data_IF_089206634232
#
_entry.id   IF_089206634232
#
_cell.length_a   1.000
_cell.length_b   1.000
_cell.length_c   1.000
_cell.angle_alpha   90.00
_cell.angle_beta   90.00
_cell.angle_gamma   90.00
#
_symmetry.space_group_name_H-M   'P 1'
#
loop_
_entity.id
_entity.type
_entity.pdbx_description
1 polymer ?
#
# COMPACT_ATOMS: atom_id res chain seq x y z
N UNK A 1 8.18 -31.88 3.36
CA UNK A 1 7.51 -32.46 2.41
C UNK A 1 6.74 -33.85 3.59
N UNK A 2 5.79 -34.30 3.11
CA UNK A 2 4.97 -34.95 4.05
C UNK A 2 4.93 -37.07 3.40
N UNK A 3 5.83 -36.96 2.29
CA UNK A 3 5.86 -37.57 1.28
C UNK A 3 8.23 -38.31 1.91
N UNK A 4 8.58 -37.12 2.03
CA UNK A 4 9.94 -37.68 2.68
C UNK A 4 10.88 -37.36 4.13
N UNK A 5 9.86 -37.06 4.53
CA UNK A 5 10.13 -36.27 5.97
C UNK A 5 10.92 -35.04 6.37
N UNK A 6 11.58 -34.57 5.15
CA UNK A 6 12.17 -33.44 5.19
C UNK A 6 11.79 -32.28 4.92
N UNK A 7 12.26 -31.13 5.62
CA UNK A 7 11.87 -29.98 5.88
C UNK A 7 12.30 -29.32 4.23
N UNK A 8 11.18 -28.58 4.10
CA UNK A 8 10.97 -27.88 2.83
C UNK A 8 10.77 -26.50 2.81
N UNK A 9 11.52 -25.49 2.12
CA UNK A 9 11.12 -23.99 2.61
C UNK A 9 10.08 -23.60 1.39
N UNK A 10 8.57 -23.45 1.68
CA UNK A 10 7.80 -22.92 0.89
C UNK A 10 7.51 -21.47 1.03
N UNK A 11 7.89 -20.76 -0.21
CA UNK A 11 7.45 -19.24 -0.15
C UNK A 11 6.12 -18.67 0.32
N UNK A 12 6.53 -17.89 1.17
CA UNK A 12 4.70 -17.45 1.64
C UNK A 12 4.32 -16.26 0.82
N UNK A 13 3.31 -15.51 1.35
CA UNK A 13 2.49 -14.55 0.17
C UNK A 13 3.11 -13.62 -0.29
N UNK A 14 4.03 -12.58 0.66
CA UNK A 14 5.18 -11.95 0.14
C UNK A 14 6.12 -12.49 -1.14
N UNK A 15 6.88 -13.79 -1.01
CA UNK A 15 7.73 -14.08 -1.30
C UNK A 15 7.01 -14.32 -3.23
N UNK A 16 5.93 -15.12 -3.02
CA UNK A 16 4.68 -15.45 -4.50
C UNK A 16 4.40 -13.93 -4.70
N UNK A 17 4.55 -13.20 -4.19
CA UNK A 17 4.25 -12.00 -4.77
C UNK A 17 5.29 -11.06 -5.68
N UNK A 18 6.36 -11.52 -5.82
CA UNK A 18 7.89 -10.78 -5.97
C UNK A 18 7.37 -10.48 -7.19
N UNK A 19 7.97 -8.71 -8.00
CA UNK A 19 7.39 -8.30 -8.93
C UNK A 19 5.92 -7.65 -8.96
N UNK A 20 5.49 -8.17 -7.98
CA UNK A 20 3.78 -7.81 -8.29
C UNK A 20 3.64 -6.68 -6.77
N UNK A 21 2.07 -7.17 -6.71
CA UNK A 21 1.08 -6.23 -5.50
C UNK A 21 0.81 -7.34 -4.59
N UNK A 22 1.13 -7.22 -3.52
CA UNK A 22 0.84 -8.30 -2.00
C UNK A 22 -0.61 -7.35 -1.58
N UNK A 23 -1.67 -7.52 -1.55
CA UNK A 23 -3.09 -6.95 -0.94
C UNK A 23 -3.15 -7.52 0.22
N UNK A 24 -3.13 -7.13 1.58
CA UNK A 24 -3.09 -7.37 2.94
C UNK A 24 -4.64 -6.44 3.47
N UNK A 25 -5.82 -7.08 3.73
CA UNK A 25 -6.78 -7.13 4.60
C UNK A 25 -6.46 -7.31 6.00
N UNK A 26 -7.08 -6.13 6.40
CA UNK A 26 -7.27 -6.49 8.04
C UNK A 26 -5.72 -5.94 8.76
N UNK A 27 -4.82 -5.09 8.03
CA UNK A 27 -3.34 -4.70 8.35
C UNK A 27 -3.05 -4.28 9.88
N UNK A 28 -4.54 -3.67 10.67
CA UNK A 28 -4.57 -3.52 12.09
C UNK A 28 -4.65 -4.63 12.99
N UNK A 29 -4.66 -5.76 12.58
CA UNK A 29 -5.00 -7.32 13.12
C UNK A 29 -3.84 -7.92 13.51
N UNK A 30 -2.77 -7.38 12.22
CA UNK A 30 -1.67 -8.48 12.14
C UNK A 30 -0.85 -8.56 13.35
N UNK A 31 -0.46 -10.12 13.49
CA UNK A 31 0.52 -10.41 15.23
C UNK A 31 1.77 -9.61 14.54
N UNK A 32 2.48 -9.46 15.94
CA UNK A 32 4.26 -8.38 15.38
C UNK A 32 4.45 -8.68 14.76
N UNK A 33 5.20 -10.01 14.76
CA UNK A 33 6.26 -11.19 14.17
C UNK A 33 5.41 -10.53 12.53
N UNK A 34 4.84 -11.16 12.31
CA UNK A 34 4.05 -10.87 10.67
C UNK A 34 4.74 -9.35 10.27
N UNK A 35 4.32 -8.34 11.57
CA UNK A 35 4.66 -7.24 11.12
C UNK A 35 5.87 -6.77 10.84
N UNK A 36 6.78 -7.39 11.92
CA UNK A 36 8.02 -7.50 11.13
C UNK A 36 8.82 -7.87 9.77
N UNK A 37 8.29 -8.64 9.56
CA UNK A 37 8.84 -9.82 8.23
C UNK A 37 8.32 -8.49 7.35
N UNK A 38 7.13 -7.76 7.54
CA UNK A 38 6.63 -6.87 6.24
C UNK A 38 7.80 -5.80 6.38
N UNK A 39 8.34 -5.12 7.75
CA UNK A 39 9.23 -4.36 7.73
C UNK A 39 10.38 -4.45 7.00
N UNK A 40 10.52 -5.62 7.08
CA UNK A 40 11.87 -6.29 6.15
C UNK A 40 11.36 -5.98 4.64
N UNK A 41 10.55 -6.66 4.10
CA UNK A 41 9.99 -6.83 2.65
C UNK A 41 9.97 -4.83 2.39
N UNK A 42 9.62 -3.93 3.21
CA UNK A 42 9.04 -3.17 2.81
C UNK A 42 10.60 -2.07 2.59
N UNK A 43 11.88 -2.24 2.97
CA UNK A 43 13.16 -1.43 3.43
C UNK A 43 13.78 -2.37 2.41
N UNK A 44 13.91 -3.82 2.43
CA UNK A 44 15.12 -4.47 1.52
C UNK A 44 14.51 -5.24 0.48
N UNK A 45 13.19 -5.28 0.33
CA UNK A 45 12.39 -6.07 -0.39
C UNK A 45 13.21 -7.58 -0.70
N UNK A 46 13.34 -8.26 0.54
CA UNK A 46 13.76 -9.40 1.01
C UNK A 46 12.77 -10.02 2.38
N UNK A 47 12.97 -11.57 1.92
CA UNK A 47 12.34 -12.24 3.62
C UNK A 47 13.26 -13.00 4.13
N UNK A 48 13.86 -12.38 5.27
CA UNK A 48 15.48 -13.52 5.93
C UNK A 48 14.65 -14.80 6.51
N UNK A 49 15.05 -15.86 6.44
CA UNK A 49 14.58 -16.97 6.94
C UNK A 49 15.70 -17.60 7.93
N UNK A 50 15.65 -18.01 8.96
CA UNK A 50 16.36 -18.40 9.63
C UNK A 50 15.96 -19.54 11.10
N UNK A 51 15.78 -20.88 10.12
CA UNK A 51 15.06 -21.44 10.97
C UNK A 51 15.20 -23.01 10.25
N UNK A 52 15.44 -24.16 11.61
CA UNK A 52 15.48 -25.17 11.28
C UNK A 52 16.72 -25.80 10.76
N UNK A 53 18.01 -24.84 11.33
CA UNK A 53 19.21 -25.12 10.44
C UNK A 53 19.78 -24.35 8.84
N UNK A 54 18.30 -24.14 8.68
CA UNK A 54 18.36 -23.38 6.61
C UNK A 54 18.68 -21.73 7.29
N UNK A 55 19.50 -21.14 6.38
CA UNK A 55 19.72 -19.63 6.86
C UNK A 55 19.53 -19.53 4.96
N UNK A 56 18.29 -19.02 4.71
CA UNK A 56 18.21 -18.31 3.15
C UNK A 56 17.67 -17.07 3.25
N UNK A 57 17.62 -16.06 2.29
CA UNK A 57 17.12 -14.85 2.05
C UNK A 57 16.31 -15.19 0.58
N UNK A 58 15.48 -14.48 0.67
CA UNK A 58 14.37 -15.16 -0.93
C UNK A 58 13.99 -13.43 -0.69
N UNK A 59 13.71 -13.32 -2.50
CA UNK A 59 13.55 -12.03 -3.12
C UNK A 59 11.91 -11.79 -2.60
N UNK A 60 11.68 -10.74 -2.28
CA UNK A 60 10.19 -10.14 -2.27
C UNK A 60 10.01 -8.56 -2.68
N UNK A 61 10.51 -8.35 -3.80
CA UNK A 61 10.02 -7.24 -4.66
C UNK A 61 8.97 -6.74 -4.87
N UNK A 62 8.16 -6.43 -3.63
CA UNK A 62 6.37 -6.41 -3.44
C UNK A 62 6.13 -4.65 -3.73
N UNK A 63 5.12 -4.43 -4.38
CA UNK A 63 4.39 -3.34 -3.80
C UNK A 63 2.98 -3.36 -2.69
N UNK A 64 3.22 -3.11 -1.63
CA UNK A 64 2.24 -3.44 -0.40
C UNK A 64 1.06 -2.34 -0.45
N UNK A 65 -0.09 -3.23 -0.90
CA UNK A 65 -1.62 -2.33 -0.77
C UNK A 65 -2.10 -2.85 0.33
N UNK A 66 -2.33 -2.22 1.57
CA UNK A 66 -2.25 -2.38 2.81
C UNK A 66 -4.04 -2.07 3.23
N UNK A 67 -5.33 -2.78 3.58
CA UNK A 67 -5.77 -1.90 3.93
C UNK A 67 -6.19 -2.47 5.79
N UNK A 68 -6.70 -1.22 6.58
CA UNK A 68 -7.14 -0.97 7.89
C UNK A 68 -8.06 -0.04 8.48
N UNK A 69 -8.61 -0.62 9.62
CA UNK A 69 -10.33 0.06 10.29
C UNK A 69 -8.96 0.61 11.72
N UNK A 70 -9.80 2.00 12.24
CA UNK A 70 -9.65 2.82 13.10
C UNK A 70 -9.76 2.01 14.62
N UNK A 71 -9.16 1.86 15.87
CA UNK A 71 -8.87 1.37 16.31
C UNK A 71 -10.05 1.40 17.41
N UNK A 72 -11.06 2.00 16.96
CA UNK A 72 -12.57 2.29 17.91
C UNK A 72 -13.19 2.28 17.08
N UNK A 73 -13.40 1.77 16.17
CA UNK A 73 -14.20 1.32 14.32
C UNK A 73 -14.76 2.63 13.95
N UNK A 74 -14.18 3.63 14.41
CA UNK A 74 -14.42 5.41 13.99
C UNK A 74 -13.25 6.20 13.97
N UNK A 75 -12.98 7.16 12.91
CA UNK A 75 -11.75 7.88 12.25
C UNK A 75 -12.45 9.08 13.36
N UNK A 76 -11.06 9.68 14.45
CA UNK A 76 -11.77 10.68 15.35
C UNK A 76 -10.60 11.98 14.99
N UNK A 77 -11.34 13.25 14.16
CA UNK A 77 -10.55 13.82 13.39
C UNK A 77 -9.62 14.68 14.47
N UNK A 78 -9.75 14.74 15.70
CA UNK A 78 -9.17 15.51 16.58
C UNK A 78 -7.86 14.70 17.29
N UNK A 79 -7.88 13.44 16.86
CA UNK A 79 -6.35 12.67 17.16
C UNK A 79 -5.73 12.59 15.69
N UNK A 80 -4.71 12.15 15.86
CA UNK A 80 -3.33 11.86 14.57
C UNK A 80 -3.86 10.75 14.02
N UNK A 81 -3.20 10.82 12.48
CA UNK A 81 -3.46 9.29 12.11
C UNK A 81 -2.88 7.55 12.66
N UNK A 82 -1.51 8.42 13.26
CA UNK A 82 -1.14 7.29 14.04
C UNK A 82 -1.57 6.42 15.33
N UNK A 83 -2.30 7.92 15.68
CA UNK A 83 -3.41 7.59 17.11
C UNK A 83 -4.73 6.85 17.24
N UNK A 84 -5.01 6.72 15.57
CA UNK A 84 -6.75 6.51 15.13
C UNK A 84 -5.65 4.87 14.65
N UNK A 85 -5.16 4.57 13.91
CA UNK A 85 -4.91 3.26 13.09
C UNK A 85 -3.88 2.39 14.60
N UNK A 86 -3.16 2.68 15.66
CA UNK A 86 -2.79 1.93 16.58
C UNK A 86 -1.48 1.05 16.05
N UNK A 87 -1.08 2.15 14.21
CA UNK A 87 0.24 1.38 14.29
C UNK A 87 1.36 1.87 14.32
N UNK A 88 2.98 1.95 14.55
CA UNK A 88 3.83 2.27 14.84
C UNK A 88 4.37 3.16 13.29
N UNK A 89 4.63 4.39 14.08
CA UNK A 89 5.05 5.44 13.44
C UNK A 89 6.02 4.88 12.38
N UNK A 90 7.06 4.18 12.85
CA UNK A 90 8.09 3.91 12.00
C UNK A 90 7.05 3.28 11.03
N UNK A 91 6.18 2.12 10.78
CA UNK A 91 5.61 1.50 9.82
C UNK A 91 4.88 2.38 8.87
N UNK A 92 4.12 3.56 9.50
CA UNK A 92 3.54 3.95 8.79
C UNK A 92 4.78 5.03 8.17
N UNK A 93 5.68 5.28 8.10
CA UNK A 93 6.45 6.08 7.91
C UNK A 93 7.29 5.42 6.24
N UNK A 94 6.93 3.93 6.44
CA UNK A 94 7.63 3.21 5.32
C UNK A 94 6.22 3.17 3.98
N UNK A 95 4.93 3.75 4.50
CA UNK A 95 3.80 3.65 3.38
C UNK A 95 4.06 5.13 2.35
N UNK A 96 4.41 5.42 1.36
CA UNK A 96 4.61 6.09 0.75
C UNK A 96 3.11 7.34 0.46
N UNK A 97 2.37 6.61 0.45
CA UNK A 97 0.56 7.15 0.46
C UNK A 97 -0.62 6.40 1.42
N UNK A 98 -0.83 6.81 1.92
CA UNK A 98 -1.68 7.02 3.46
C UNK A 98 -2.89 7.47 3.03
N UNK A 99 -4.07 6.78 2.80
CA UNK A 99 -5.55 7.31 2.52
C UNK A 99 -6.68 7.59 3.55
N UNK A 100 -7.02 8.18 3.38
CA UNK A 100 -8.12 8.16 4.85
C UNK A 100 -9.24 7.98 3.90
N UNK A 101 -10.36 7.01 4.27
CA UNK A 101 -11.55 6.84 3.78
C UNK A 101 -12.68 7.14 4.73
N UNK A 102 -12.72 8.05 5.15
CA UNK A 102 -14.37 9.10 6.13
C UNK A 102 -15.22 8.64 5.43
N UNK A 103 -16.37 7.56 6.27
CA UNK A 103 -17.46 7.03 5.91
C UNK A 103 -18.37 8.76 6.97
N UNK A 104 -18.68 9.65 6.00
CA UNK A 104 -19.90 10.63 6.48
C UNK A 104 -20.66 10.68 5.60
N UNK A 105 -21.82 10.65 7.11
CA UNK A 105 -23.40 10.68 6.61
C UNK A 105 -23.54 12.37 4.97
N UNK A 106 -23.84 11.53 4.29
CA UNK A 106 -24.42 12.84 2.93
C UNK A 106 -25.56 11.15 2.35
N UNK A 107 -26.80 12.38 2.24
CA UNK A 107 -28.13 11.53 1.78
C UNK A 107 -27.59 11.63 0.08
N UNK A 108 -27.31 11.81 -0.57
CA UNK A 108 -27.51 11.38 -1.90
C UNK A 108 -26.08 10.51 -1.69
N UNK A 109 -25.49 10.29 -1.84
CA UNK A 109 -24.05 9.16 -1.66
C UNK A 109 -24.91 8.31 -1.08
N UNK A 110 -25.21 8.19 -0.12
CA UNK A 110 -25.94 7.12 1.08
C UNK A 110 -26.97 6.55 -0.11
N UNK A 111 -27.90 7.20 -0.80
CA UNK A 111 -29.17 6.43 -1.51
C UNK A 111 -28.67 6.13 -2.61
N UNK A 112 -27.32 6.89 -3.41
CA UNK A 112 -26.78 6.02 -4.33
C UNK A 112 -26.38 4.37 -4.14
N UNK A 113 -25.47 4.33 -2.93
CA UNK A 113 -24.76 3.47 -2.46
C UNK A 113 -26.01 2.50 -1.99
N UNK A 114 -26.95 2.68 -1.51
CA UNK A 114 -28.18 1.85 -1.62
C UNK A 114 -28.85 1.08 -2.22
N UNK A 115 -29.13 1.81 -3.54
CA UNK A 115 -29.51 1.68 -4.75
C UNK A 115 -29.11 0.69 -5.87
N UNK A 116 -27.21 1.30 -5.85
CA UNK A 116 -26.49 -0.03 -6.34
C UNK A 116 -26.55 -1.10 -5.81
N UNK A 117 -26.77 -1.30 -4.02
CA UNK A 117 -26.63 -2.13 -3.45
C UNK A 117 -28.00 -3.56 -3.57
N UNK A 118 -29.37 -2.33 -3.67
CA UNK A 118 -30.63 -3.20 -3.86
C UNK A 118 -30.55 -3.88 -5.51
N UNK A 119 -29.77 -3.15 -6.19
CA UNK A 119 -29.72 -3.61 -7.67
C UNK A 119 -29.04 -4.72 -7.96
N UNK A 120 -27.81 -4.64 -7.61
CA UNK A 120 -26.27 -5.58 -7.44
C UNK A 120 -27.50 -7.12 -7.00
N UNK A 121 -28.29 -7.08 -5.70
CA UNK A 121 -28.85 -8.10 -4.81
C UNK A 121 -30.11 -8.79 -6.17
N UNK A 122 -30.96 -7.82 -6.65
CA UNK A 122 -31.90 -7.90 -7.27
C UNK A 122 -31.54 -8.64 -8.51
N UNK A 123 -30.80 -8.23 -9.31
CA UNK A 123 -30.59 -8.29 -10.85
C UNK A 123 -28.83 -9.62 -10.80
N UNK A 124 -28.32 -9.65 -9.63
CA UNK A 124 -27.29 -10.28 -10.08
C UNK A 124 -26.10 -9.76 -10.50
N UNK A 125 -26.18 -8.48 -11.17
CA UNK A 125 -25.20 -8.07 -11.81
C UNK A 125 -25.23 -6.53 -11.53
N UNK A 126 -24.07 -6.00 -12.07
CA UNK A 126 -23.65 -4.93 -12.18
C UNK A 126 -24.60 -3.88 -12.71
N UNK A 127 -24.87 -2.73 -12.15
CA UNK A 127 -25.79 -1.61 -13.04
C UNK A 127 -24.90 -0.77 -13.93
N UNK A 128 -25.99 -0.36 -15.13
CA UNK A 128 -25.03 -0.25 -16.46
C UNK A 128 -23.97 1.23 -15.57
N UNK A 129 -22.65 1.14 -16.12
CA UNK A 129 -21.42 2.02 -15.87
C UNK A 129 -21.90 3.09 -17.28
N UNK A 130 -22.12 4.59 -16.77
CA UNK A 130 -21.38 5.57 -18.05
C UNK A 130 -19.77 5.51 -18.35
N UNK A 131 -19.25 4.72 -18.22
CA UNK A 131 -17.55 4.58 -18.62
C UNK A 131 -17.85 2.95 -18.86
N UNK A 132 -17.24 2.60 -20.46
CA UNK A 132 -16.54 1.46 -20.54
C UNK A 132 -15.49 0.71 -19.90
N UNK A 133 -15.48 0.02 -18.93
CA UNK A 133 -14.07 -0.41 -18.46
C UNK A 133 -13.18 -1.16 -19.17
N UNK A 134 -11.93 -0.91 -19.12
CA UNK A 134 -10.81 -1.26 -20.11
C UNK A 134 -10.90 -2.63 -19.79
N UNK A 135 -10.53 -3.60 -21.06
CA UNK A 135 -10.57 -4.95 -21.07
C UNK A 135 -8.96 -5.02 -20.30
N UNK A 136 -9.62 -6.09 -19.33
CA UNK A 136 -7.83 -6.55 -18.25
C UNK A 136 -7.20 -7.09 -19.69
N UNK A 137 -7.45 -7.98 -20.46
CA UNK A 137 -6.28 -8.35 -21.19
C UNK A 137 -5.04 -6.94 -21.77
N UNK A 138 -6.34 -6.17 -22.52
CA UNK A 138 -5.41 -4.71 -22.82
C UNK A 138 -4.39 -4.11 -21.48
N UNK A 139 -5.30 -4.18 -20.15
CA UNK A 139 -4.57 -3.91 -19.54
C UNK A 139 -3.19 -4.00 -18.71
N UNK A 140 -3.08 -5.20 -18.96
CA UNK A 140 -2.13 -6.67 -18.86
C UNK A 140 -0.96 -6.48 -19.72
N UNK A 141 -1.51 -5.81 -20.82
CA UNK A 141 -0.24 -5.59 -22.00
C UNK A 141 0.64 -4.56 -22.36
N UNK A 142 -0.38 -3.67 -21.48
CA UNK A 142 0.05 -2.19 -21.47
C UNK A 142 0.51 -1.58 -20.52
N UNK A 143 0.27 -2.68 -19.03
CA UNK A 143 1.55 -2.88 -17.56
C UNK A 143 2.54 -3.36 -18.21
N UNK A 144 2.79 -4.56 -18.77
CA UNK A 144 3.89 -5.23 -19.40
C UNK A 144 4.78 -4.67 -19.66
N UNK A 145 4.18 -3.92 -20.90
CA UNK A 145 5.14 -2.91 -21.77
C UNK A 145 5.72 -1.68 -20.84
N UNK A 146 4.88 -0.92 -19.66
CA UNK A 146 5.38 -0.07 -18.82
C UNK A 146 6.61 -0.67 -18.10
N UNK A 147 6.69 -2.05 -17.39
CA UNK A 147 7.63 -2.37 -16.85
C UNK A 147 8.90 -2.61 -17.87
N UNK A 148 8.81 -2.28 -18.70
CA UNK A 148 9.97 -2.46 -19.80
C UNK A 148 10.63 -1.01 -19.74
N UNK A 149 9.73 0.08 -19.82
CA UNK A 149 10.61 1.26 -19.10
C UNK A 149 11.64 1.85 -18.40
N UNK A 150 12.65 1.92 -18.28
CA UNK A 150 13.73 2.24 -17.83
C UNK A 150 13.83 4.03 -17.35
N UNK A 151 13.24 4.69 -16.96
CA UNK A 151 12.80 6.12 -16.73
C UNK A 151 13.94 6.42 -15.74
N UNK A 152 14.43 8.04 -16.20
CA UNK A 152 15.51 8.25 -15.73
C UNK A 152 15.36 9.65 -15.40
N UNK A 153 15.65 10.48 -14.45
CA UNK A 153 15.05 11.71 -13.87
C UNK A 153 16.16 12.51 -14.63
N UNK A 154 16.03 14.07 -15.01
CA UNK A 154 17.03 14.32 -16.01
C UNK A 154 17.46 15.39 -14.64
N UNK A 155 18.70 15.57 -14.73
CA UNK A 155 19.81 16.53 -14.17
C UNK A 155 18.91 17.75 -14.09
N UNK A 156 18.58 18.41 -14.82
CA UNK A 156 17.73 19.64 -14.89
C UNK A 156 16.74 19.55 -13.88
N UNK A 157 16.16 18.88 -13.65
CA UNK A 157 14.97 18.67 -12.85
C UNK A 157 15.26 18.83 -11.46
N UNK A 158 16.53 18.86 -10.84
CA UNK A 158 17.27 18.80 -9.52
C UNK A 158 16.91 19.52 -8.48
N UNK A 159 17.39 20.44 -9.19
CA UNK A 159 17.07 21.66 -8.31
C UNK A 159 15.79 21.95 -7.69
N UNK A 160 14.88 21.66 -8.69
CA UNK A 160 13.21 21.91 -8.92
C UNK A 160 12.37 20.72 -7.23
N UNK A 161 13.03 19.57 -7.76
CA UNK A 161 12.84 18.25 -6.66
C UNK A 161 13.26 19.00 -5.37
N UNK A 162 14.08 19.46 -5.24
CA UNK A 162 15.20 19.42 -4.01
C UNK A 162 14.12 21.25 -3.36
N UNK A 163 13.78 21.59 -4.16
CA UNK A 163 13.23 22.85 -3.37
C UNK A 163 11.51 22.94 -3.34
N UNK A 164 11.07 21.79 -4.13
CA UNK A 164 9.41 21.48 -3.86
C UNK A 164 9.93 20.34 -2.55
N UNK A 165 10.51 19.75 -2.07
CA UNK A 165 10.63 19.13 -1.23
C UNK A 165 11.31 19.81 -0.10
N UNK A 166 12.00 20.25 -0.02
CA UNK A 166 12.66 21.87 1.19
C UNK A 166 11.11 22.90 1.14
N UNK A 167 9.85 22.83 0.54
CA UNK A 167 9.09 23.29 0.64
C UNK A 167 7.91 22.49 1.74
N UNK A 168 7.67 21.76 1.06
CA UNK A 168 7.04 20.61 1.79
C UNK A 168 7.28 19.84 3.14
N UNK A 169 8.65 19.99 3.49
CA UNK A 169 9.11 20.06 4.72
C UNK A 169 8.87 21.30 5.31
N UNK A 170 8.75 22.65 5.31
CA UNK A 170 8.31 23.59 6.13
C UNK A 170 6.38 23.92 5.86
N UNK A 171 6.13 23.64 5.39
CA UNK A 171 4.42 23.30 5.82
C UNK A 171 3.95 22.37 6.49
N UNK A 172 4.75 21.05 6.44
CA UNK A 172 4.52 19.55 7.66
C UNK A 172 4.90 20.27 9.01
N UNK A 173 6.37 21.57 8.96
CA UNK A 173 6.59 21.87 9.93
C UNK A 173 5.62 22.56 11.13
N UNK A 174 4.75 23.42 10.09
CA UNK A 174 3.98 24.16 10.48
C UNK A 174 2.40 23.75 10.78
N UNK A 175 1.62 22.79 10.07
CA UNK A 175 0.90 22.08 10.00
C UNK A 175 0.57 20.97 11.39
N UNK A 176 0.31 20.59 12.22
CA UNK A 176 0.56 19.22 13.54
C UNK A 176 -0.28 18.28 12.58
N UNK A 177 -1.22 18.42 11.45
CA UNK A 177 -1.89 17.44 10.53
C UNK A 177 -1.19 16.44 9.80
N UNK A 178 -0.49 17.08 9.55
CA UNK A 178 0.52 16.37 8.20
C UNK A 178 1.30 15.20 8.95
N UNK A 179 1.23 14.37 7.96
CA UNK A 179 2.47 13.38 8.41
C UNK A 179 3.92 13.99 8.13
N UNK A 180 4.81 13.15 9.52
CA UNK A 180 5.87 13.46 9.18
C UNK A 180 6.59 13.45 7.78
N UNK A 181 7.42 14.47 7.45
CA UNK A 181 8.32 14.69 5.79
C UNK A 181 9.38 14.02 6.28
N UNK A 182 9.86 12.99 5.48
CA UNK A 182 11.27 12.40 5.65
C UNK A 182 11.61 12.42 4.35
N UNK A 183 12.70 11.72 4.24
CA UNK A 183 13.59 11.66 3.12
C UNK A 183 13.18 10.57 2.27
N UNK A 184 11.92 9.64 2.72
CA UNK A 184 11.20 8.87 1.94
C UNK A 184 10.14 9.20 1.19
N UNK A 185 9.62 10.56 1.67
CA UNK A 185 8.53 10.96 1.13
C UNK A 185 8.89 11.65 -0.46
N UNK A 186 10.52 12.27 -0.59
CA UNK A 186 11.30 12.27 -2.07
C UNK A 186 11.46 11.35 -2.16
N UNK A 187 12.01 10.08 -1.84
CA UNK A 187 12.06 8.86 -2.92
C UNK A 187 10.56 8.59 -3.40
N UNK A 188 9.73 8.63 -2.52
CA UNK A 188 8.01 8.42 -2.81
C UNK A 188 7.77 9.11 -4.25
N UNK A 189 7.70 10.80 -3.99
CA UNK A 189 7.35 11.16 -4.89
C UNK A 189 8.32 11.22 -6.58
N UNK A 190 9.98 10.72 -6.85
CA UNK A 190 10.59 10.08 -7.29
C UNK A 190 10.21 8.78 -8.17
N UNK A 191 9.65 7.90 -7.48
CA UNK A 191 8.90 6.83 -7.64
C UNK A 191 7.64 6.40 -8.48
N UNK A 192 6.85 7.97 -8.04
CA UNK A 192 5.16 7.78 -8.51
C UNK A 192 5.48 9.30 -9.65
N UNK A 193 6.52 9.91 -10.03
CA UNK A 193 6.94 10.89 -11.02
C UNK A 193 7.18 10.42 -12.34
N UNK A 194 7.34 8.72 -12.52
CA UNK A 194 8.13 8.42 -13.26
C UNK A 194 7.56 7.39 -14.24
#
# INVERSE_FOLDING_TARGET
DTLTGEFMLEGGALVRADQGICCIDEFDKMADHDRTAIHEVMEQQTVSIAKAGIMTTLNARVSILAAANPAYGRYNPKKSVSENIQLPAALLSRFDLLWLIADRPDRDNDMRLAQHICFVHKNNSQPPSEYNPVDMKLLRKYIAKCKKEIPIVPEELTDYIVGAYCEMRKAARNNKDMTFTSARTLLAILRYSI
#
